data_IF_037709713403
#
_entry.id   IF_037709713403
#
_cell.length_a   1.000
_cell.length_b   1.000
_cell.length_c   1.000
_cell.angle_alpha   90.00
_cell.angle_beta   90.00
_cell.angle_gamma   90.00
#
_symmetry.space_group_name_H-M   'P 1'
#
loop_
_entity.id
_entity.type
_entity.pdbx_description
1 polymer ?
#
# COMPACT_ATOMS: atom_id res chain seq x y z
N UNK A 1 -10.90 12.66 49.01
CA UNK A 1 -11.16 12.76 47.42
C UNK A 1 -11.78 11.55 47.56
N UNK A 2 -13.02 11.53 46.76
CA UNK A 2 -13.73 10.00 47.14
C UNK A 2 -12.98 8.66 46.00
N UNK A 3 -13.05 7.35 46.08
CA UNK A 3 -12.28 6.68 45.34
C UNK A 3 -13.28 6.63 44.10
N UNK A 4 -12.91 6.49 43.04
CA UNK A 4 -13.49 5.80 41.43
C UNK A 4 -13.87 4.34 42.26
N UNK A 5 -15.84 4.86 41.36
CA UNK A 5 -16.21 3.34 41.74
C UNK A 5 -15.37 2.37 40.75
N UNK A 6 -15.42 1.07 40.75
CA UNK A 6 -14.73 0.22 40.15
C UNK A 6 -15.68 0.11 39.03
N UNK A 7 -16.62 0.40 38.65
CA UNK A 7 -16.81 0.56 37.32
C UNK A 7 -16.46 1.84 36.57
N UNK A 8 -15.88 2.70 37.13
CA UNK A 8 -15.09 4.18 36.41
C UNK A 8 -13.54 3.79 35.88
N UNK A 9 -13.00 2.42 36.78
CA UNK A 9 -11.90 1.63 36.47
C UNK A 9 -11.85 1.30 35.43
N UNK A 10 -12.97 0.27 35.09
CA UNK A 10 -12.96 -0.58 34.33
C UNK A 10 -13.64 0.04 32.69
N UNK A 11 -14.39 0.99 32.98
CA UNK A 11 -14.77 1.91 32.10
C UNK A 11 -13.47 2.81 31.61
N UNK A 12 -12.71 3.24 32.53
CA UNK A 12 -11.44 3.80 32.02
C UNK A 12 -10.21 2.85 30.95
N UNK A 13 -10.61 1.38 31.47
CA UNK A 13 -9.49 0.66 30.87
C UNK A 13 -10.42 -0.23 29.40
N UNK A 14 -11.18 0.49 29.20
CA UNK A 14 -12.47 0.44 28.17
C UNK A 14 -11.61 1.10 26.88
N UNK A 15 -11.79 2.49 27.56
CA UNK A 15 -11.04 3.38 26.45
C UNK A 15 -9.74 3.09 25.97
N UNK A 16 -8.62 2.74 26.97
CA UNK A 16 -7.74 2.27 26.56
C UNK A 16 -7.01 1.55 25.72
N UNK A 17 -8.21 0.63 25.92
CA UNK A 17 -7.84 -1.21 25.04
C UNK A 17 -8.30 -0.54 23.79
N UNK A 18 -9.53 0.32 23.17
CA UNK A 18 -9.28 0.92 22.34
C UNK A 18 -8.32 1.87 21.65
N UNK A 19 -7.78 2.48 22.37
CA UNK A 19 -6.80 3.30 21.81
C UNK A 19 -4.90 2.37 21.22
N UNK A 20 -5.29 1.69 22.56
CA UNK A 20 -4.42 0.29 21.59
C UNK A 20 -4.69 0.12 20.67
N UNK A 21 -5.90 -0.62 20.42
CA UNK A 21 -6.24 -0.85 18.73
C UNK A 21 -6.12 0.59 17.72
N UNK A 22 -6.59 1.18 18.22
CA UNK A 22 -6.24 2.65 16.86
C UNK A 22 -4.94 2.79 16.90
N UNK A 23 -3.69 2.70 18.16
CA UNK A 23 -2.46 2.48 17.66
C UNK A 23 -1.84 1.52 16.90
N UNK A 24 -2.41 0.35 16.76
CA UNK A 24 -2.20 -1.05 15.98
C UNK A 24 -2.73 -0.85 14.87
N UNK A 25 -3.95 -0.33 14.33
CA UNK A 25 -4.15 -0.16 13.12
C UNK A 25 -3.43 1.08 12.26
N UNK A 26 -2.83 2.18 13.17
CA UNK A 26 -2.15 3.21 12.56
C UNK A 26 -0.58 2.35 12.21
N UNK A 27 -0.14 1.40 13.72
CA UNK A 27 1.44 1.10 12.56
C UNK A 27 1.17 -0.14 11.50
N UNK A 28 0.07 -0.48 11.57
CA UNK A 28 -0.29 -1.95 10.45
C UNK A 28 -0.32 -0.55 8.83
N UNK A 29 -0.94 0.77 8.77
CA UNK A 29 -1.26 1.62 7.79
C UNK A 29 0.31 2.18 7.43
N UNK A 30 1.11 2.65 8.41
CA UNK A 30 2.58 2.59 8.32
C UNK A 30 3.19 1.88 7.59
N UNK A 31 3.31 0.48 8.05
CA UNK A 31 3.94 -0.63 7.08
C UNK A 31 3.07 -1.05 5.55
N UNK A 32 1.83 -0.65 5.10
CA UNK A 32 1.12 -1.04 4.07
C UNK A 32 1.42 0.18 3.48
N UNK A 33 1.18 1.37 3.53
CA UNK A 33 1.49 2.63 2.84
C UNK A 33 3.41 2.19 2.46
N UNK A 34 4.06 1.82 2.99
CA UNK A 34 5.50 1.49 3.07
C UNK A 34 5.76 0.57 1.59
N UNK A 35 5.02 -0.37 1.47
CA UNK A 35 4.76 -1.66 1.00
C UNK A 35 4.32 -0.69 -0.76
N UNK A 36 3.22 -0.11 -0.39
CA UNK A 36 2.59 0.42 -1.26
C UNK A 36 3.35 1.12 -2.66
N UNK A 37 4.07 2.33 -1.67
CA UNK A 37 5.68 2.99 -2.30
C UNK A 37 6.77 2.55 -3.01
N UNK A 38 6.81 1.29 -2.09
CA UNK A 38 8.44 0.22 -2.43
C UNK A 38 7.53 -0.51 -3.64
N UNK A 39 6.38 -0.70 -4.25
CA UNK A 39 5.46 -1.27 -5.49
C UNK A 39 5.84 -0.37 -6.58
N UNK A 40 5.04 0.96 -6.17
CA UNK A 40 5.34 1.89 -6.89
C UNK A 40 6.58 2.23 -7.61
N UNK A 41 7.50 2.34 -6.63
CA UNK A 41 9.03 2.53 -6.91
C UNK A 41 9.41 1.57 -8.07
N UNK A 42 9.09 0.01 -7.91
CA UNK A 42 9.63 -0.97 -9.08
C UNK A 42 8.87 -0.67 -10.01
N UNK A 43 7.45 -0.07 -10.04
CA UNK A 43 6.86 -0.37 -11.51
C UNK A 43 7.05 0.65 -11.82
N UNK A 44 7.53 1.74 -11.83
CA UNK A 44 8.08 3.06 -12.31
C UNK A 44 9.75 2.76 -12.71
N UNK A 45 10.08 2.08 -12.30
CA UNK A 45 11.72 1.78 -12.76
C UNK A 45 11.46 0.25 -14.10
N UNK A 46 10.45 -0.33 -14.05
CA UNK A 46 9.93 -1.26 -14.89
C UNK A 46 9.55 -0.21 -16.45
N UNK A 47 8.59 0.52 -16.20
CA UNK A 47 8.58 1.68 -16.94
C UNK A 47 9.25 2.21 -17.70
N UNK A 48 10.42 2.77 -16.89
CA UNK A 48 11.67 3.97 -17.17
C UNK A 48 12.78 2.40 -18.02
N UNK A 49 12.64 0.94 -17.78
CA UNK A 49 13.42 -0.21 -18.22
C UNK A 49 12.66 -0.47 -19.75
N UNK A 50 11.61 -0.53 -20.18
CA UNK A 50 10.50 -0.61 -21.00
C UNK A 50 10.91 0.61 -21.86
N UNK A 51 10.35 1.64 -21.92
CA UNK A 51 11.09 2.94 -22.60
C UNK A 51 12.44 2.79 -23.07
N UNK A 52 13.81 2.50 -22.32
CA UNK A 52 14.93 2.10 -22.47
C UNK A 52 14.69 0.79 -23.85
N UNK A 53 14.11 0.01 -23.57
CA UNK A 53 14.10 -1.11 -24.47
C UNK A 53 13.26 -0.27 -26.34
N UNK A 54 12.02 0.25 -25.75
CA UNK A 54 11.46 0.81 -27.02
C UNK A 54 12.49 1.75 -27.63
N UNK A 55 13.17 2.84 -26.89
CA UNK A 55 14.36 3.55 -28.10
C UNK A 55 15.33 2.66 -28.83
N UNK A 56 16.16 1.35 -27.86
CA UNK A 56 16.98 0.47 -28.43
C UNK A 56 16.37 0.03 -29.74
N UNK A 57 14.99 -0.62 -29.38
CA UNK A 57 14.24 -1.44 -30.32
C UNK A 57 14.45 -0.44 -31.67
N UNK A 58 13.92 1.40 -31.85
CA UNK A 58 13.82 1.92 -32.71
C UNK A 58 15.36 2.02 -33.15
N UNK A 59 15.98 1.75 -32.32
CA UNK A 59 17.70 1.97 -32.60
C UNK A 59 18.39 0.90 -33.80
N UNK A 60 18.00 -0.39 -33.74
CA UNK A 60 18.42 -1.71 -34.06
C UNK A 60 18.03 -1.34 -36.01
N UNK A 61 19.13 -0.94 -36.46
CA UNK A 61 19.73 -1.39 -38.07
C UNK A 61 20.22 -2.36 -38.84
N UNK A 62 19.91 -2.83 -39.63
CA UNK A 62 20.90 -3.96 -40.51
C UNK A 62 22.34 -3.63 -40.45
N UNK A 63 22.63 -4.66 -39.80
CA UNK A 63 24.04 -4.71 -40.10
C UNK A 63 24.98 -4.82 -40.92
N UNK A 64 26.07 -4.83 -41.30
CA UNK A 64 27.16 -5.38 -42.72
C UNK A 64 27.48 -7.02 -41.91
N UNK A 65 26.75 -7.98 -41.82
CA UNK A 65 27.12 -9.16 -41.44
C UNK A 65 26.17 -10.54 -43.01
N UNK A 66 26.67 -11.34 -42.52
CA UNK A 66 26.51 -12.50 -42.97
C UNK A 66 24.94 -13.16 -42.17
N UNK A 67 23.71 -13.13 -43.14
CA UNK A 67 22.67 -13.47 -43.14
C UNK A 67 21.97 -12.04 -42.06
N UNK A 68 22.19 -10.83 -42.62
CA UNK A 68 21.98 -9.43 -41.73
C UNK A 68 20.47 -9.40 -41.59
N UNK A 69 19.65 -9.69 -42.60
CA UNK A 69 18.01 -9.39 -42.53
C UNK A 69 17.42 -10.54 -41.47
N UNK A 70 18.08 -11.80 -41.32
CA UNK A 70 17.83 -12.91 -40.41
C UNK A 70 17.97 -12.48 -38.78
N UNK A 71 19.70 -12.16 -39.07
CA UNK A 71 20.07 -11.46 -37.41
C UNK A 71 19.38 -10.28 -36.91
N UNK A 72 19.14 -8.99 -38.26
CA UNK A 72 18.27 -8.01 -37.78
C UNK A 72 16.55 -8.80 -37.31
N UNK A 73 16.17 -9.43 -37.81
CA UNK A 73 14.55 -9.68 -36.82
C UNK A 73 14.84 -10.37 -35.33
N UNK A 74 16.06 -11.46 -35.54
CA UNK A 74 16.32 -12.17 -34.11
C UNK A 74 16.41 -11.07 -33.34
N UNK A 75 17.16 -10.20 -33.36
CA UNK A 75 17.53 -8.92 -32.52
C UNK A 75 16.20 -8.19 -32.50
N UNK A 76 15.61 -7.62 -33.18
CA UNK A 76 14.04 -6.95 -32.93
C UNK A 76 12.86 -7.90 -32.15
N UNK A 77 13.20 -8.92 -32.69
CA UNK A 77 12.32 -10.36 -32.10
C UNK A 77 12.62 -10.13 -30.44
N UNK A 78 14.30 -10.55 -30.29
CA UNK A 78 14.25 -10.56 -28.95
C UNK A 78 14.23 -9.11 -27.91
N UNK A 79 14.14 -7.86 -28.17
CA UNK A 79 13.95 -7.12 -27.58
C UNK A 79 12.00 -7.16 -27.63
N UNK A 80 11.46 -7.08 -28.32
CA UNK A 80 10.27 -7.33 -28.15
C UNK A 80 9.89 -7.97 -27.16
N UNK A 81 10.50 -9.52 -27.11
CA UNK A 81 10.10 -10.44 -25.54
C UNK A 81 10.35 -9.76 -24.61
N UNK A 82 11.66 -8.86 -24.71
CA UNK A 82 12.21 -8.51 -23.32
C UNK A 82 11.32 -7.30 -22.99
N UNK A 83 10.81 -6.35 -23.91
CA UNK A 83 9.66 -5.79 -23.49
C UNK A 83 8.18 -6.21 -22.91
N UNK A 84 7.97 -7.32 -23.28
CA UNK A 84 6.77 -8.03 -22.95
C UNK A 84 7.14 -8.68 -21.80
N UNK A 85 7.90 -9.23 -21.40
CA UNK A 85 8.30 -9.29 -20.20
C UNK A 85 8.12 -8.48 -18.94
N UNK A 86 8.86 -7.55 -19.10
CA UNK A 86 9.14 -5.97 -18.65
C UNK A 86 7.56 -5.54 -18.01
N UNK A 87 6.70 -5.56 -19.11
CA UNK A 87 5.88 -5.62 -19.15
C UNK A 87 4.28 -6.24 -17.92
N UNK A 88 4.62 -7.58 -18.66
CA UNK A 88 4.03 -8.74 -17.59
C UNK A 88 4.66 -8.45 -16.31
N UNK A 89 5.52 -8.37 -15.88
CA UNK A 89 6.34 -8.19 -14.53
C UNK A 89 5.90 -6.86 -13.94
N UNK A 90 5.63 -5.78 -14.78
CA UNK A 90 4.84 -4.77 -13.93
C UNK A 90 3.97 -4.51 -13.88
N UNK A 91 2.67 -5.16 -14.84
CA UNK A 91 1.27 -5.86 -14.12
C UNK A 91 1.24 -6.67 -13.34
N UNK A 92 2.04 -7.73 -13.16
CA UNK A 92 1.89 -8.19 -11.40
C UNK A 92 2.16 -7.03 -10.72
N UNK A 93 2.96 -6.83 -10.63
CA UNK A 93 3.34 -5.34 -9.57
C UNK A 93 2.46 -4.58 -9.34
N UNK A 94 1.52 -4.03 -10.43
CA UNK A 94 0.12 -3.37 -10.22
C UNK A 94 -0.80 -3.87 -9.86
N UNK A 95 -0.86 -5.21 -10.07
CA UNK A 95 -2.28 -6.00 -9.30
C UNK A 95 -1.58 -6.09 -7.99
N UNK A 96 -0.85 -6.45 -7.38
CA UNK A 96 0.23 -6.45 -5.75
C UNK A 96 -0.50 -4.79 -4.94
N UNK A 97 -0.06 -4.17 -5.90
CA UNK A 97 -0.25 -2.85 -5.41
C UNK A 97 -1.49 -2.61 -5.33
N UNK A 98 -2.64 -2.51 -6.38
CA UNK A 98 -4.25 -2.46 -6.09
C UNK A 98 -4.45 -3.20 -4.94
N UNK A 99 -3.67 -4.87 -4.13
CA UNK A 99 -4.37 -5.22 -3.09
C UNK A 99 -4.36 -4.21 -2.02
N UNK A 100 -3.04 -4.10 -2.32
CA UNK A 100 -2.37 -2.98 -0.83
C UNK A 100 -3.20 -2.08 -0.84
N UNK A 101 -3.40 -1.33 -1.66
CA UNK A 101 -4.13 -0.10 -1.40
C UNK A 101 -5.93 -0.39 -1.08
N UNK A 102 -6.04 -1.76 -1.68
CA UNK A 102 -7.48 -1.87 -1.05
C UNK A 102 -7.74 -2.63 0.71
N UNK A 103 -6.60 -3.48 1.04
CA UNK A 103 -5.98 -3.41 2.13
C UNK A 103 -5.52 -2.20 3.46
N UNK A 104 -5.10 -0.93 2.55
CA UNK A 104 -4.62 0.47 3.29
C UNK A 104 -6.60 1.07 3.44
N UNK A 105 -6.99 0.97 2.65
CA UNK A 105 -8.74 1.43 2.71
C UNK A 105 -9.27 0.53 3.53
N UNK A 106 -9.43 -0.49 3.67
CA UNK A 106 -9.74 -1.45 4.56
C UNK A 106 -9.67 -1.35 5.94
N UNK A 107 -8.44 -1.20 6.06
CA UNK A 107 -7.61 -0.65 7.43
C UNK A 107 -8.05 1.08 8.43
N UNK A 108 -8.52 1.69 7.07
CA UNK A 108 -8.86 3.17 7.62
C UNK A 108 -10.06 3.06 7.48
N UNK A 109 -10.50 2.41 7.29
CA UNK A 109 -12.40 2.06 7.80
C UNK A 109 -12.44 2.42 9.19
N UNK A 110 -11.57 0.83 9.29
CA UNK A 110 -11.84 0.11 10.89
C UNK A 110 -11.01 0.91 11.52
N UNK A 111 -10.19 1.79 11.74
CA UNK A 111 -9.53 3.06 12.34
C UNK A 111 -10.67 4.05 12.64
N UNK A 112 -11.25 4.13 11.57
CA UNK A 112 -12.24 5.41 11.32
C UNK A 112 -13.33 5.18 12.57
N UNK A 113 -14.12 3.84 12.48
CA UNK A 113 -14.37 3.33 13.34
C UNK A 113 -14.54 3.20 14.48
N UNK A 114 -13.28 2.32 14.96
CA UNK A 114 -12.32 2.93 16.26
C UNK A 114 -12.42 4.24 17.06
N UNK A 115 -11.73 5.07 16.30
CA UNK A 115 -11.60 6.54 16.57
C UNK A 115 -13.15 7.34 16.80
N UNK A 116 -14.56 7.09 16.30
CA UNK A 116 -15.65 7.27 16.84
C UNK A 116 -16.31 6.38 17.71
N UNK A 117 -15.88 5.63 18.12
CA UNK A 117 -15.89 4.27 18.74
C UNK A 117 -15.12 5.05 20.21
N UNK A 118 -14.02 5.49 20.30
CA UNK A 118 -13.28 6.28 21.63
C UNK A 118 -14.06 7.32 21.51
N UNK A 119 -14.61 8.30 20.76
CA UNK A 119 -14.99 9.37 21.02
C UNK A 119 -16.51 9.10 21.51
N UNK A 120 -16.97 8.17 21.08
CA UNK A 120 -18.83 8.03 22.06
C UNK A 120 -18.10 7.30 23.39
N UNK A 121 -17.24 6.76 23.80
CA UNK A 121 -17.11 6.19 25.14
C UNK A 121 -16.63 7.43 25.86
N UNK A 122 -15.83 8.59 25.23
CA UNK A 122 -15.13 9.28 26.15
C UNK A 122 -16.76 10.86 26.64
N UNK A 123 -17.48 10.36 25.72
CA UNK A 123 -19.11 11.29 25.85
C UNK A 123 -19.83 10.69 27.10
N UNK A 124 -19.59 9.21 26.68
CA UNK A 124 -20.33 8.75 27.92
C UNK A 124 -19.63 8.52 29.56
N UNK A 125 -18.21 8.60 29.55
CA UNK A 125 -17.98 9.08 30.65
C UNK A 125 -17.76 9.97 31.47
N UNK A 126 -18.16 11.37 30.56
CA UNK A 126 -18.16 12.71 30.82
C UNK A 126 -19.68 12.74 31.44
N UNK A 127 -20.78 12.08 30.77
CA UNK A 127 -21.78 12.20 31.08
C UNK A 127 -22.15 11.72 32.65
N UNK A 128 -21.73 10.50 32.54
CA UNK A 128 -21.09 9.98 34.13
C UNK A 128 -20.90 10.45 35.41
N UNK A 129 -19.93 11.60 34.86
CA UNK A 129 -19.22 12.40 36.12
C UNK A 129 -20.09 13.60 36.19
N UNK A 130 -20.95 13.73 35.43
CA UNK A 130 -21.78 14.85 35.66
C UNK A 130 -23.21 14.10 36.39
N UNK A 131 -23.73 13.19 36.48
CA UNK A 131 -24.70 12.22 37.32
C UNK A 131 -24.19 11.82 38.07
N UNK A 132 -22.85 12.25 39.08
CA UNK A 132 -22.30 11.51 40.26
C UNK A 132 -22.11 13.38 41.37
N UNK A 133 -22.31 14.45 40.34
CA UNK A 133 -22.12 15.64 40.68
C UNK A 133 -24.18 16.03 41.54
#
# INVERSE_FOLDING_TARGET
MRKPSKKWKEFGQLIDIVDIRIGKKQRKLVTLRKQYQDLLDVIEDKWHQIERQQLHLKSISVLNESNALSRLFMRRESTKSEIESLFFDASIKQQDAQEVASQITEVEAEKRRLEKRKDALAELREQMRYEKS
#
